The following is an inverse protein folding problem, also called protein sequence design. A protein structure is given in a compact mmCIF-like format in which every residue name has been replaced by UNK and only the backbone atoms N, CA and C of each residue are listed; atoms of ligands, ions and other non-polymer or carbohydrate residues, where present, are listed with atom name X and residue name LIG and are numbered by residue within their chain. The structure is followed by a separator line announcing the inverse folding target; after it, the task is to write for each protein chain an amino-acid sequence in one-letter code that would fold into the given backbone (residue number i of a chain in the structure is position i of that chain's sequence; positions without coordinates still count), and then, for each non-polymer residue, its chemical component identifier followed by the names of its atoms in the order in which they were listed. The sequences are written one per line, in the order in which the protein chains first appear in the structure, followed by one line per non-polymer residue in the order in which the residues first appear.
data_IF_813332872241
#
_entry.id   IF_813332872241
#
_cell.length_a   1.000
_cell.length_b   1.000
_cell.length_c   1.000
_cell.angle_alpha   90.00
_cell.angle_beta   90.00
_cell.angle_gamma   90.00
#
_symmetry.space_group_name_H-M   'P 1'
#
loop_
_entity.id
_entity.type
_entity.pdbx_description
1 polymer ?
#
# COMPACT_ATOMS: atom_id res chain seq x y z
N UNK A 1 41.16 -51.47 -60.50
CA UNK A 1 41.36 -49.95 -60.58
C UNK A 1 40.27 -49.73 -61.20
N UNK A 2 39.51 -48.71 -60.36
CA UNK A 2 38.35 -47.26 -61.17
C UNK A 2 38.34 -46.59 -59.96
N UNK A 3 38.59 -45.38 -60.26
CA UNK A 3 38.93 -43.60 -59.85
C UNK A 3 37.26 -43.60 -59.90
N UNK A 4 37.09 -42.95 -58.56
CA UNK A 4 35.94 -42.28 -58.56
C UNK A 4 36.06 -40.86 -58.86
N UNK A 5 35.09 -40.17 -59.39
CA UNK A 5 34.94 -39.01 -60.39
C UNK A 5 34.64 -37.86 -58.49
N UNK A 6 35.34 -36.87 -58.82
CA UNK A 6 34.94 -35.85 -58.03
C UNK A 6 33.71 -34.58 -57.66
N UNK A 7 32.70 -34.50 -56.56
CA UNK A 7 31.75 -33.91 -56.70
C UNK A 7 32.05 -32.84 -56.68
N UNK A 8 31.32 -31.96 -56.90
CA UNK A 8 31.01 -30.20 -57.36
C UNK A 8 30.15 -30.07 -56.34
N UNK A 9 30.83 -29.35 -55.41
CA UNK A 9 30.14 -28.40 -54.46
C UNK A 9 29.11 -27.04 -54.28
N UNK A 10 27.64 -27.01 -54.85
CA UNK A 10 27.12 -25.89 -55.49
C UNK A 10 27.60 -25.10 -53.86
N UNK A 11 27.98 -23.95 -53.77
CA UNK A 11 27.74 -22.62 -52.70
C UNK A 11 26.23 -22.64 -52.04
N UNK A 12 25.65 -22.90 -50.95
CA UNK A 12 24.45 -22.84 -50.62
C UNK A 12 24.65 -21.36 -50.58
N UNK A 13 23.75 -20.28 -50.97
CA UNK A 13 22.82 -18.74 -50.18
C UNK A 13 23.26 -18.66 -48.64
N UNK A 14 23.76 -17.95 -48.03
CA UNK A 14 23.49 -17.91 -46.65
C UNK A 14 22.92 -16.71 -46.99
N UNK A 15 21.92 -16.36 -46.37
CA UNK A 15 20.95 -15.44 -46.39
C UNK A 15 21.36 -14.93 -44.60
N UNK A 16 22.02 -13.95 -44.83
CA UNK A 16 22.31 -13.20 -43.37
C UNK A 16 21.03 -12.68 -42.40
N UNK A 17 20.95 -13.00 -41.40
CA UNK A 17 19.71 -12.37 -41.02
C UNK A 17 20.52 -11.03 -39.76
N UNK A 18 20.07 -10.45 -40.64
CA UNK A 18 20.54 -8.90 -40.11
C UNK A 18 19.76 -8.91 -38.42
N UNK A 19 20.36 -9.09 -37.55
CA UNK A 19 19.52 -8.32 -36.68
C UNK A 19 18.91 -7.10 -36.61
N UNK A 20 17.64 -6.83 -36.91
CA UNK A 20 17.55 -5.14 -37.29
C UNK A 20 17.90 -4.49 -35.93
N UNK A 21 18.41 -3.22 -36.02
CA UNK A 21 18.81 -2.25 -35.11
C UNK A 21 17.48 -2.09 -34.78
N UNK A 22 16.62 -1.57 -35.34
CA UNK A 22 15.35 -1.37 -35.02
C UNK A 22 14.41 -2.31 -34.20
N UNK A 23 14.50 -3.26 -33.82
CA UNK A 23 13.89 -4.30 -32.83
C UNK A 23 15.12 -4.41 -31.49
N UNK A 24 16.17 -3.77 -31.70
CA UNK A 24 17.10 -3.81 -30.30
C UNK A 24 16.55 -2.34 -29.83
N UNK A 25 15.93 -1.42 -30.21
CA UNK A 25 15.37 -0.22 -29.53
C UNK A 25 14.41 -0.28 -29.35
N UNK A 26 13.42 -1.13 -29.88
CA UNK A 26 11.89 -1.47 -29.45
C UNK A 26 12.18 -2.41 -28.10
N UNK A 27 12.88 -3.64 -28.05
CA UNK A 27 13.27 -3.83 -26.60
C UNK A 27 13.74 -3.83 -25.80
N UNK A 28 14.79 -2.38 -25.78
CA UNK A 28 15.46 -1.71 -24.86
C UNK A 28 14.28 -0.21 -24.38
N UNK A 29 13.72 -0.23 -25.23
CA UNK A 29 12.58 0.82 -25.15
C UNK A 29 11.38 0.03 -23.47
N UNK A 30 10.57 -1.23 -24.27
CA UNK A 30 10.04 -1.32 -23.47
C UNK A 30 10.39 -2.35 -22.00
N UNK A 31 11.87 -2.25 -21.63
CA UNK A 31 12.28 -2.63 -20.94
C UNK A 31 13.05 -1.42 -20.08
N UNK A 32 13.07 -0.11 -20.15
CA UNK A 32 13.24 1.20 -19.51
C UNK A 32 11.54 1.11 -19.08
N UNK A 33 10.80 1.29 -19.85
CA UNK A 33 9.33 1.83 -19.59
C UNK A 33 8.88 1.12 -18.71
N UNK A 34 9.25 -0.83 -18.34
CA UNK A 34 8.83 -1.40 -17.21
C UNK A 34 9.80 -1.17 -15.82
N UNK A 35 11.28 -0.50 -16.40
CA UNK A 35 12.01 -0.46 -15.14
C UNK A 35 11.68 0.79 -14.21
N UNK A 36 11.24 1.74 -14.52
CA UNK A 36 11.02 2.97 -14.08
C UNK A 36 9.86 2.90 -13.34
N UNK A 37 8.47 2.48 -12.64
CA UNK A 37 7.77 1.98 -11.61
C UNK A 37 8.18 1.40 -10.22
N UNK A 38 9.52 0.02 -10.79
CA UNK A 38 10.21 -0.45 -9.89
C UNK A 38 11.20 0.41 -9.53
N UNK A 39 11.81 1.42 -9.54
CA UNK A 39 12.86 2.28 -8.81
C UNK A 39 11.80 3.54 -8.37
N UNK A 40 10.89 3.82 -8.52
CA UNK A 40 9.79 4.58 -7.98
C UNK A 40 9.16 3.96 -6.55
N UNK A 41 9.13 2.47 -6.69
CA UNK A 41 8.07 2.06 -5.59
C UNK A 41 9.86 1.76 -4.01
N UNK A 42 11.13 1.75 -5.14
CA UNK A 42 12.17 1.47 -3.80
C UNK A 42 12.16 2.79 -3.88
N UNK A 43 12.18 4.01 -4.05
CA UNK A 43 12.59 5.07 -3.48
C UNK A 43 11.94 5.72 -2.88
N UNK A 44 10.16 4.90 -2.48
CA UNK A 44 9.63 5.29 -1.64
C UNK A 44 9.64 4.75 -0.40
N UNK A 45 10.10 3.27 -0.54
CA UNK A 45 10.42 2.48 0.37
C UNK A 45 11.67 2.60 0.92
N UNK A 46 12.61 3.44 0.67
CA UNK A 46 14.18 3.11 0.96
C UNK A 46 14.03 4.48 1.60
N UNK A 47 13.32 5.43 1.91
CA UNK A 47 12.95 6.49 2.58
C UNK A 47 12.36 5.91 3.69
N UNK A 48 11.44 4.97 3.76
CA UNK A 48 10.46 4.90 4.76
C UNK A 48 11.67 3.63 5.67
N UNK A 49 12.63 2.68 5.57
CA UNK A 49 13.06 2.20 5.70
C UNK A 49 14.58 3.08 6.51
N UNK A 50 15.15 4.22 5.82
CA UNK A 50 16.19 4.80 6.50
C UNK A 50 15.47 5.89 7.47
N UNK A 51 14.54 6.10 7.62
CA UNK A 51 14.21 6.32 8.45
C UNK A 51 13.65 5.63 9.60
N UNK A 52 13.68 4.11 9.98
CA UNK A 52 13.10 3.65 10.75
C UNK A 52 13.74 2.57 11.85
N UNK A 53 15.02 3.43 11.92
CA UNK A 53 16.16 3.55 12.36
C UNK A 53 16.57 3.75 14.04
N UNK A 54 15.94 4.94 14.01
CA UNK A 54 15.87 5.31 15.84
C UNK A 54 14.78 6.18 15.73
N UNK A 55 13.01 6.11 15.00
CA UNK A 55 12.04 6.32 15.06
C UNK A 55 11.46 5.47 16.47
N UNK A 56 11.01 6.15 17.60
CA UNK A 56 10.36 5.78 19.15
C UNK A 56 8.93 5.24 18.79
N UNK A 57 9.09 4.12 19.42
CA UNK A 57 7.44 3.14 18.79
C UNK A 57 6.68 4.19 19.53
N UNK A 58 6.76 5.10 19.69
CA UNK A 58 5.29 6.51 20.33
C UNK A 58 5.18 7.19 18.82
N UNK A 59 6.39 7.47 18.37
CA UNK A 59 6.30 8.28 16.90
C UNK A 59 5.93 7.60 16.33
N UNK A 60 6.47 6.01 16.16
CA UNK A 60 5.65 5.66 14.52
C UNK A 60 3.87 5.41 15.38
N UNK A 61 3.59 5.46 16.48
CA UNK A 61 2.17 4.91 16.48
C UNK A 61 1.57 6.38 16.44
N UNK A 62 1.93 7.31 16.65
CA UNK A 62 1.61 8.85 16.19
C UNK A 62 1.73 9.34 15.12
N UNK A 63 2.44 8.72 14.51
CA UNK A 63 2.80 8.86 12.93
C UNK A 63 1.19 8.35 12.41
N UNK A 64 0.95 7.04 12.57
CA UNK A 64 -0.08 6.21 12.05
C UNK A 64 -1.44 6.78 12.25
N UNK A 65 -1.64 7.43 13.79
CA UNK A 65 -2.82 8.16 14.01
C UNK A 65 -3.08 9.39 13.19
N UNK A 66 -1.77 9.61 12.55
CA UNK A 66 -1.71 10.83 11.77
C UNK A 66 -2.51 10.41 10.45
N UNK A 67 -1.96 9.25 10.05
CA UNK A 67 -2.16 8.58 8.52
C UNK A 67 -3.70 8.39 8.41
N UNK A 68 -4.65 7.49 9.94
CA UNK A 68 -5.75 7.21 9.96
C UNK A 68 -6.87 8.68 9.64
N UNK A 69 -6.19 9.75 10.33
CA UNK A 69 -6.85 10.83 10.47
C UNK A 69 -6.97 11.61 9.07
N UNK A 70 -6.08 11.08 8.40
CA UNK A 70 -6.19 12.00 7.43
C UNK A 70 -6.66 11.10 6.24
N UNK A 71 -6.84 9.65 6.24
CA UNK A 71 -7.46 8.78 5.56
C UNK A 71 -9.15 8.89 5.76
N UNK A 72 -9.82 9.55 7.15
CA UNK A 72 -10.75 9.35 7.73
C UNK A 72 -11.27 11.16 7.30
N UNK A 73 -10.64 12.25 7.17
CA UNK A 73 -10.54 13.58 6.57
C UNK A 73 -11.04 13.51 5.02
N UNK A 74 -10.07 12.64 4.60
CA UNK A 74 -10.12 12.26 2.88
C UNK A 74 -11.18 11.36 2.36
N UNK A 75 -11.71 10.50 3.18
CA UNK A 75 -12.81 9.50 2.94
C UNK A 75 -14.31 10.09 3.50
N UNK A 76 -15.07 9.51 3.23
CA UNK A 76 -16.52 9.50 4.18
C UNK A 76 -16.65 8.25 4.78
N UNK A 77 -16.93 8.18 6.31
CA UNK A 77 -17.70 6.89 6.88
C UNK A 77 -18.52 6.56 7.09
N UNK A 78 -18.41 5.22 6.45
CA UNK A 78 -19.77 4.69 5.99
C UNK A 78 -20.29 3.51 7.48
N UNK A 79 -18.95 2.97 8.26
CA UNK A 79 -19.82 1.95 8.88
C UNK A 79 -18.49 2.16 10.11
N UNK A 80 -18.80 2.37 11.06
CA UNK A 80 -18.06 2.60 12.41
C UNK A 80 -18.37 1.42 13.70
N UNK A 81 -17.61 0.43 13.46
CA UNK A 81 -18.04 -1.19 14.19
C UNK A 81 -16.54 -0.87 15.94
N UNK A 82 -16.88 -1.71 16.78
CA UNK A 82 -16.06 -1.72 17.58
C UNK A 82 -14.22 -1.79 17.45
N UNK A 83 -14.05 -2.92 15.96
CA UNK A 83 -12.91 -3.03 16.17
C UNK A 83 -12.48 -2.83 14.11
N UNK A 84 -13.51 -2.18 13.70
CA UNK A 84 -13.27 -2.09 12.32
C UNK A 84 -13.69 -0.65 12.24
N UNK A 85 -13.58 -0.09 10.86
CA UNK A 85 -13.67 1.09 10.35
C UNK A 85 -14.12 1.31 8.34
N UNK A 86 -15.14 1.10 8.28
CA UNK A 86 -15.46 1.14 6.56
C UNK A 86 -15.41 2.87 6.42
N UNK A 87 -14.76 3.43 5.51
CA UNK A 87 -13.92 4.65 4.73
C UNK A 87 -14.87 4.00 3.05
N UNK A 88 -15.74 5.23 2.66
CA UNK A 88 -15.94 5.73 0.95
C UNK A 88 -14.88 6.40 0.67
N UNK A 89 -14.17 6.02 -0.11
CA UNK A 89 -12.43 6.43 -0.48
C UNK A 89 -12.88 7.35 -1.91
N UNK A 90 -12.60 8.21 -1.93
CA UNK A 90 -12.41 9.43 -3.15
C UNK A 90 -12.92 8.68 -4.51
N UNK A 91 -12.17 7.91 -4.32
CA UNK A 91 -12.19 6.81 -5.81
C UNK A 91 -13.29 5.95 -6.31
N UNK A 92 -14.51 6.55 -4.96
CA UNK A 92 -15.66 5.67 -4.58
C UNK A 92 -15.62 4.26 -4.30
N UNK A 93 -14.22 3.44 -4.42
CA UNK A 93 -14.41 2.28 -3.50
C UNK A 93 -14.03 2.43 -2.06
N UNK A 94 -14.72 1.03 -1.06
CA UNK A 94 -14.52 1.01 -0.18
C UNK A 94 -12.85 0.83 0.83
N UNK A 95 -12.70 1.48 1.18
CA UNK A 95 -11.19 1.09 2.67
C UNK A 95 -12.24 0.44 3.77
N UNK A 96 -11.34 -0.65 4.34
CA UNK A 96 -11.76 -0.92 5.42
C UNK A 96 -10.56 -0.61 6.49
N UNK A 97 -10.67 -0.85 7.76
CA UNK A 97 -8.80 -0.22 8.68
C UNK A 97 -10.19 -1.31 9.78
N UNK A 98 -9.14 -2.23 9.66
CA UNK A 98 -9.05 -3.64 10.83
C UNK A 98 -8.14 -3.95 11.56
N UNK A 99 -7.69 -4.50 12.34
CA UNK A 99 -7.20 -5.20 13.44
C UNK A 99 -7.02 -6.67 12.95
N UNK A 100 -5.85 -6.88 12.39
CA UNK A 100 -5.37 -8.01 12.10
C UNK A 100 -4.12 -8.96 13.07
N UNK A 101 -4.44 -9.81 13.81
CA UNK A 101 -3.71 -10.11 15.06
C UNK A 101 -2.48 -9.14 15.59
N UNK A 102 -1.64 -8.77 15.58
CA UNK A 102 -1.23 -7.46 15.82
C UNK A 102 -0.86 -6.10 14.78
N UNK A 103 -1.20 -6.46 13.32
CA UNK A 103 -1.18 -4.89 13.03
C UNK A 103 -2.39 -4.69 12.58
N UNK A 104 -2.75 -3.12 12.51
CA UNK A 104 -3.61 -2.51 11.74
C UNK A 104 -3.87 -2.45 10.26
N UNK A 105 -4.49 -2.94 9.79
CA UNK A 105 -4.62 -3.01 8.43
C UNK A 105 -5.27 -2.52 7.58
N UNK A 106 -5.13 -1.72 6.64
CA UNK A 106 -6.30 -0.91 6.07
C UNK A 106 -6.11 -1.85 4.55
N UNK A 107 -7.76 -2.12 3.79
CA UNK A 107 -7.59 -2.71 2.65
C UNK A 107 -8.81 -1.71 2.06
N UNK A 108 -8.14 -1.51 0.59
CA UNK A 108 -9.39 -1.08 -0.30
C UNK A 108 -9.72 -2.08 -0.90
N UNK A 109 -10.07 -3.14 -1.01
CA UNK A 109 -10.66 -4.64 -1.49
C UNK A 109 -9.50 -5.17 -2.83
N UNK A 110 -8.47 -4.42 -2.86
CA UNK A 110 -7.32 -5.11 -4.24
C UNK A 110 -6.29 -5.29 -3.48
N UNK A 111 -5.85 -4.38 -2.27
CA UNK A 111 -4.65 -4.09 -1.82
C UNK A 111 -4.84 -4.37 -0.04
N UNK A 112 -4.18 -4.61 0.54
CA UNK A 112 -3.89 -4.58 1.99
C UNK A 112 -1.91 -4.15 2.41
N UNK A 113 -2.89 -2.90 2.94
CA UNK A 113 -1.41 -2.16 3.90
C UNK A 113 -1.82 -1.97 5.25
N UNK A 114 -0.07 -2.25 5.73
CA UNK A 114 0.04 -2.63 7.30
C UNK A 114 0.47 -0.72 7.25
N UNK A 115 -0.46 -0.19 8.21
CA UNK A 115 -0.52 1.21 8.77
C UNK A 115 0.26 1.12 10.11
N UNK A 116 0.15 0.31 10.74
CA UNK A 116 0.90 -0.08 12.61
C UNK A 116 0.87 -1.40 12.80
N UNK A 117 2.20 -1.69 13.13
CA UNK A 117 2.35 -2.90 13.63
C UNK A 117 2.67 -2.84 15.02
N UNK A 118 2.21 -4.02 15.76
CA UNK A 118 2.75 -4.19 17.26
C UNK A 118 1.23 -3.63 18.17
N UNK A 119 0.42 -3.47 17.49
CA UNK A 119 -1.12 -3.13 17.74
C UNK A 119 -1.69 -4.10 18.66
N UNK A 120 -1.68 -3.82 20.20
CA UNK A 120 -2.21 -4.74 21.09
C UNK A 120 -4.31 -4.74 20.92
N UNK A 121 -4.42 -3.50 20.96
CA UNK A 121 -6.08 -2.83 21.09
C UNK A 121 -5.99 -1.88 19.57
N UNK A 122 -7.42 -1.87 19.27
CA UNK A 122 -7.84 -0.95 18.38
C UNK A 122 -9.65 -1.13 18.33
N UNK A 123 -9.55 0.11 18.91
CA UNK A 123 -11.37 0.55 19.09
C UNK A 123 -12.06 2.04 18.32
N UNK A 124 -12.87 1.63 17.51
CA UNK A 124 -13.22 2.47 17.41
C UNK A 124 -14.90 2.87 17.39
N UNK A 125 -15.37 4.18 18.28
CA UNK A 125 -16.36 4.40 18.77
C UNK A 125 -17.29 5.86 17.78
N UNK A 126 -18.26 5.69 17.10
CA UNK A 126 -18.88 6.68 16.68
C UNK A 126 -19.31 7.40 17.22
N UNK A 127 -19.30 9.16 16.91
CA UNK A 127 -19.72 10.25 17.77
C UNK A 127 -21.22 10.78 16.89
N UNK A 128 -22.32 10.47 18.00
CA UNK A 128 -23.19 11.00 17.31
C UNK A 128 -23.65 12.38 17.60
N UNK A 129 -24.48 13.29 17.07
CA UNK A 129 -24.81 14.25 17.73
C UNK A 129 -26.27 14.03 18.46
N UNK A 130 -25.98 14.76 20.06
CA UNK A 130 -26.83 14.24 20.93
C UNK A 130 -28.16 14.70 19.94
N UNK A 131 -28.52 15.92 19.65
CA UNK A 131 -30.00 16.13 18.97
C UNK A 131 -30.42 15.66 18.09
N UNK A 132 -29.60 14.65 17.06
CA UNK A 132 -30.06 13.62 16.27
C UNK A 132 -29.07 12.85 16.20
N UNK A 133 -29.31 11.73 17.11
CA UNK A 133 -29.03 10.18 17.43
C UNK A 133 -28.44 9.47 16.26
N UNK A 134 -28.89 9.84 14.76
CA UNK A 134 -28.80 9.16 13.42
C UNK A 134 -27.33 9.67 12.73
N UNK A 135 -27.28 11.21 12.85
CA UNK A 135 -26.14 11.72 12.31
C UNK A 135 -25.05 11.82 13.21
N UNK A 136 -24.22 11.15 12.64
CA UNK A 136 -22.42 10.56 13.30
C UNK A 136 -21.81 12.45 13.18
N UNK A 137 -21.48 12.80 13.21
CA UNK A 137 -20.68 14.10 13.59
C UNK A 137 -18.96 13.92 13.53
N UNK A 138 -18.53 12.60 14.03
CA UNK A 138 -17.10 11.92 14.46
C UNK A 138 -16.77 10.65 14.36
N UNK A 139 -15.68 10.27 14.82
CA UNK A 139 -15.09 9.19 15.08
C UNK A 139 -13.72 9.47 16.47
N UNK A 140 -14.00 8.43 17.16
CA UNK A 140 -13.34 8.90 18.69
C UNK A 140 -12.77 6.93 18.05
N UNK A 141 -11.25 7.43 18.25
CA UNK A 141 -10.46 6.27 17.76
C UNK A 141 -9.80 5.96 18.98
N UNK A 142 -9.17 4.63 19.71
CA UNK A 142 -7.96 4.56 20.40
C UNK A 142 -7.18 3.23 20.37
N UNK A 143 -6.04 3.58 20.11
CA UNK A 143 -5.57 2.27 19.55
C UNK A 143 -3.87 2.46 20.96
N UNK A 144 -3.53 0.99 21.20
CA UNK A 144 -2.96 0.04 22.35
C UNK A 144 -1.55 -0.28 22.06
N UNK A 145 -0.45 0.32 21.19
CA UNK A 145 0.83 -0.36 20.88
C UNK A 145 1.35 -0.87 21.76
N UNK A 146 2.22 -2.12 21.82
CA UNK A 146 3.37 -2.74 22.78
C UNK A 146 4.86 -2.28 21.65
N UNK A 147 5.97 -1.76 22.62
CA UNK A 147 7.02 -2.04 22.61
C UNK A 147 7.62 -3.25 22.20
N UNK A 148 7.79 -3.86 21.38
CA UNK A 148 8.68 -5.33 21.14
C UNK A 148 9.86 -5.44 22.31
N UNK A 149 10.63 -4.65 22.82
CA UNK A 149 11.82 -4.31 23.24
C UNK A 149 11.13 -5.08 24.92
N UNK A 150 10.51 -3.70 25.27
CA UNK A 150 10.19 -3.46 26.56
C UNK A 150 9.12 -4.18 27.03
N UNK A 151 8.33 -4.59 26.08
CA UNK A 151 6.42 -5.12 26.58
C UNK A 151 5.96 -3.81 27.14
N UNK A 152 6.60 -2.74 26.80
CA UNK A 152 5.65 -1.32 27.53
C UNK A 152 4.69 -0.97 26.54
N UNK A 153 3.34 -0.63 27.18
CA UNK A 153 2.51 -0.43 26.16
C UNK A 153 2.13 1.17 26.28
N UNK A 154 1.51 1.26 25.16
CA UNK A 154 1.45 2.92 24.68
C UNK A 154 0.06 3.42 24.30
N UNK A 155 -0.75 3.90 24.95
CA UNK A 155 -1.99 4.41 24.51
C UNK A 155 -2.29 5.46 23.61
N UNK A 156 -3.09 6.12 23.35
CA UNK A 156 -3.05 6.87 22.08
C UNK A 156 -4.98 6.79 21.84
N UNK A 157 -5.46 8.23 22.24
CA UNK A 157 -6.78 8.63 21.80
C UNK A 157 -7.00 9.62 20.85
N UNK A 158 -7.58 9.81 19.92
CA UNK A 158 -7.74 10.30 18.81
C UNK A 158 -9.55 10.43 18.66
N UNK A 159 -9.98 11.88 18.77
CA UNK A 159 -11.05 12.53 17.88
C UNK A 159 -11.33 12.88 16.97
N UNK A 160 -12.05 12.50 15.80
CA UNK A 160 -11.93 12.74 14.44
C UNK A 160 -13.43 13.21 13.92
N UNK A 161 -13.50 14.79 13.82
CA UNK A 161 -14.83 15.22 13.28
C UNK A 161 -14.71 14.33 11.85
N UNK A 162 -16.10 14.28 11.46
CA UNK A 162 -16.01 13.93 9.71
C UNK A 162 -17.20 14.70 9.36
N UNK A 163 -16.91 14.96 8.03
CA UNK A 163 -18.09 16.38 7.47
C UNK A 163 -19.25 15.41 7.21
N UNK A 164 -20.69 16.50 7.99
CA UNK A 164 -21.80 15.83 7.67
C UNK A 164 -22.08 14.79 6.86
N UNK A 165 -22.80 13.94 6.52
CA UNK A 165 -23.31 12.95 5.83
C UNK A 165 -24.47 13.98 5.12
N UNK A 166 -24.51 14.46 4.03
CA UNK A 166 -25.90 14.56 3.57
C UNK A 166 -26.68 13.17 3.15
N UNK A 167 -27.80 13.11 4.20
CA UNK A 167 -28.62 11.86 3.76
C UNK A 167 -29.55 12.19 2.83
#
# INVERSE_FOLDING_TARGET
MSNPKPLRFKPRSNQRHGISLIEVIACTAIVAVMIVPIASVIRASGRAIASSAEMSNEAKLRSGIRWVKDTIGNGAVVNVGSRNLTLLMASGQKGELVLDSNNLIFSDGRTKTVVLENIGRFECEAIMRSEKPTSMIGVAIRIEGKDPSTGTAFKLESLIATAPQSS
#
